data_IF_051903262991
#
_entry.id   IF_051903262991
#
_cell.length_a   1.000
_cell.length_b   1.000
_cell.length_c   1.000
_cell.angle_alpha   90.00
_cell.angle_beta   90.00
_cell.angle_gamma   90.00
#
_symmetry.space_group_name_H-M   'P 1'
#
loop_
_entity.id
_entity.type
_entity.pdbx_description
1 polymer ?
#
# COMPACT_ATOMS: atom_id res chain seq x y z
N UNK A 1 -13.74 6.90 -16.80
CA UNK A 1 -12.40 7.46 -16.23
C UNK A 1 -13.03 7.16 -14.76
N UNK A 2 -11.62 6.92 -14.56
CA UNK A 2 -11.21 6.35 -12.85
C UNK A 2 -10.59 7.73 -12.66
N UNK A 3 -11.03 8.55 -11.54
CA UNK A 3 -10.68 9.78 -11.01
C UNK A 3 -9.24 9.41 -10.25
N UNK A 4 -8.24 9.70 -10.57
CA UNK A 4 -6.97 9.54 -10.02
C UNK A 4 -6.84 10.63 -9.46
N UNK A 5 -7.07 10.24 -7.95
CA UNK A 5 -7.18 11.34 -7.17
C UNK A 5 -6.66 11.03 -5.71
N UNK A 6 -6.38 11.65 -4.65
CA UNK A 6 -5.97 11.22 -3.34
C UNK A 6 -7.18 9.87 -2.68
N UNK A 7 -7.78 10.15 -2.81
CA UNK A 7 -8.71 9.05 -1.97
C UNK A 7 -8.45 8.25 -2.95
N UNK A 8 -7.91 7.78 -4.17
CA UNK A 8 -7.57 6.43 -4.75
C UNK A 8 -6.41 5.94 -4.41
N UNK A 9 -5.56 6.58 -3.78
CA UNK A 9 -4.31 6.53 -3.36
C UNK A 9 -4.56 5.57 -2.19
N UNK A 10 -5.35 6.93 -1.30
CA UNK A 10 -5.95 6.07 0.13
C UNK A 10 -6.29 4.45 -0.03
N UNK A 11 -7.28 4.75 -0.79
CA UNK A 11 -8.21 3.11 -0.65
C UNK A 11 -6.38 1.93 -1.42
N UNK A 12 -5.82 2.35 -1.91
CA UNK A 12 -4.83 1.29 -2.40
C UNK A 12 -3.63 1.19 -1.44
N UNK A 13 -3.28 2.35 -1.09
CA UNK A 13 -2.58 1.86 0.73
C UNK A 13 -3.14 1.02 1.92
N UNK A 14 -4.73 1.31 1.89
CA UNK A 14 -5.68 0.44 2.54
C UNK A 14 -5.83 -1.18 2.23
N UNK A 15 -5.80 -0.87 0.78
CA UNK A 15 -6.01 -2.28 0.95
C UNK A 15 -4.46 -3.20 0.73
N UNK A 16 -3.22 -2.22 0.57
CA UNK A 16 -2.16 -2.87 0.84
C UNK A 16 -2.03 -3.54 2.29
N UNK A 17 -2.38 -2.72 3.54
CA UNK A 17 -2.07 -3.03 4.74
C UNK A 17 -2.98 -4.53 4.99
N UNK A 18 -4.59 -4.82 4.04
CA UNK A 18 -4.72 -5.97 4.43
C UNK A 18 -3.24 -7.23 3.96
N UNK A 19 -2.97 -6.93 3.15
CA UNK A 19 -1.46 -7.70 3.10
C UNK A 19 -0.90 -7.93 3.53
N UNK A 20 0.06 -6.64 4.22
CA UNK A 20 0.46 -6.85 5.60
C UNK A 20 0.04 -7.64 6.84
N UNK A 21 -1.29 -7.47 7.18
CA UNK A 21 -1.45 -7.78 8.16
C UNK A 21 -1.49 -9.75 8.04
N UNK A 22 -1.85 -9.92 6.69
CA UNK A 22 -1.98 -11.09 6.63
C UNK A 22 -0.17 -12.06 6.55
N UNK A 23 0.89 -11.00 6.04
CA UNK A 23 1.81 -11.18 6.09
C UNK A 23 2.41 -11.74 7.77
N UNK A 24 2.10 -10.52 8.76
CA UNK A 24 2.43 -10.87 9.93
C UNK A 24 1.94 -12.11 10.55
N UNK A 25 1.02 -12.03 10.59
CA UNK A 25 -0.38 -13.64 11.03
C UNK A 25 0.35 -14.28 10.47
N UNK A 26 1.21 -14.62 9.51
CA UNK A 26 1.84 -15.81 8.28
C UNK A 26 2.92 -16.19 8.73
N UNK A 27 3.36 -15.05 8.80
CA UNK A 27 5.14 -15.70 8.96
C UNK A 27 5.54 -15.52 10.31
N UNK A 28 6.62 -17.04 10.50
CA UNK A 28 6.87 -17.39 11.69
C UNK A 28 8.12 -16.51 12.62
N UNK A 29 9.11 -15.97 11.26
CA UNK A 29 10.47 -14.96 12.12
C UNK A 29 9.35 -13.66 12.53
N UNK A 30 9.28 -13.84 14.03
CA UNK A 30 9.41 -12.58 14.97
C UNK A 30 9.69 -11.43 14.13
N UNK A 31 11.27 -11.58 14.19
CA UNK A 31 12.09 -10.42 13.96
C UNK A 31 11.48 -9.73 12.56
N UNK A 32 11.44 -10.76 11.43
CA UNK A 32 10.86 -9.86 10.81
C UNK A 32 9.28 -8.73 10.89
N UNK A 33 8.33 -9.98 11.57
CA UNK A 33 6.97 -9.91 12.17
C UNK A 33 7.33 -8.09 12.20
N UNK A 34 8.42 -7.94 13.16
CA UNK A 34 8.58 -6.73 13.79
C UNK A 34 8.70 -5.42 12.94
N UNK A 35 9.26 -5.33 11.96
CA UNK A 35 9.95 -4.76 10.98
C UNK A 35 8.53 -4.48 10.12
N UNK A 36 8.00 -5.24 9.71
CA UNK A 36 6.24 -5.37 9.02
C UNK A 36 5.58 -4.78 9.58
N UNK A 37 5.41 -4.49 11.11
CA UNK A 37 4.19 -4.34 12.01
C UNK A 37 5.09 -2.54 11.78
N UNK A 38 6.60 -2.09 11.84
CA UNK A 38 6.73 -0.40 11.76
C UNK A 38 6.55 -0.16 10.43
N UNK A 39 6.45 -1.03 9.35
CA UNK A 39 6.07 -0.37 7.86
C UNK A 39 4.51 -0.20 7.74
N UNK A 40 4.43 -1.23 8.56
CA UNK A 40 2.43 -1.14 8.75
C UNK A 40 1.93 0.31 9.03
N UNK A 41 2.87 0.09 10.94
CA UNK A 41 2.14 1.73 10.81
C UNK A 41 2.79 3.12 9.93
N UNK A 42 3.44 2.97 9.24
CA UNK A 42 3.91 3.77 8.53
C UNK A 42 3.20 4.00 7.74
N UNK A 43 2.26 3.29 6.95
CA UNK A 43 1.31 2.75 5.64
C UNK A 43 -0.03 3.85 6.53
N UNK A 44 -0.26 3.18 7.61
CA UNK A 44 -1.65 3.96 8.66
C UNK A 44 -1.06 5.15 8.69
N UNK A 45 -0.34 5.94 9.16
CA UNK A 45 0.19 7.07 8.84
C UNK A 45 0.16 7.47 7.74
N UNK A 46 0.08 7.28 6.55
CA UNK A 46 0.16 7.70 5.25
C UNK A 46 -1.12 8.54 5.18
N UNK A 47 -2.23 7.06 5.37
CA UNK A 47 -3.51 7.25 4.84
C UNK A 47 -3.86 8.46 5.70
N UNK A 48 -3.70 8.58 6.94
CA UNK A 48 -4.28 9.69 7.72
C UNK A 48 -4.04 11.32 7.39
N UNK A 49 -2.59 11.47 7.01
CA UNK A 49 -2.01 12.64 6.42
C UNK A 49 -2.74 12.45 5.03
N UNK A 50 -2.88 12.01 4.35
CA UNK A 50 -3.44 12.17 2.89
C UNK A 50 -4.89 12.23 3.14
N UNK A 51 -6.11 11.98 3.77
CA UNK A 51 -7.31 11.66 4.55
C UNK A 51 -7.80 13.49 4.48
N UNK A 52 -7.15 14.22 5.34
CA UNK A 52 -7.76 15.71 4.84
C UNK A 52 -7.67 16.52 3.11
N UNK A 53 -6.94 15.73 2.14
CA UNK A 53 -6.36 16.61 1.48
C UNK A 53 -7.64 15.68 0.60
N UNK A 54 -8.20 14.84 0.63
CA UNK A 54 -8.90 13.72 -0.37
C UNK A 54 -10.34 14.46 -0.73
N UNK A 55 -10.72 15.39 -0.50
CA UNK A 55 -11.60 16.46 0.14
C UNK A 55 -11.19 17.85 -0.79
N UNK A 56 -11.54 17.46 -2.31
CA UNK A 56 -11.37 18.93 -2.60
C UNK A 56 -11.79 18.89 -4.05
N UNK A 57 -12.87 17.99 -4.16
CA UNK A 57 -13.97 18.18 -5.40
C UNK A 57 -15.09 17.37 -4.79
N UNK A 58 -15.66 18.20 -3.59
CA UNK A 58 -17.43 17.90 -3.56
C UNK A 58 -18.12 18.85 -4.36
N UNK A 59 -18.48 18.50 -5.74
CA UNK A 59 -19.59 18.91 -5.86
C UNK A 59 -20.39 17.31 -6.23
N UNK A 60 -21.19 17.66 -5.32
CA UNK A 60 -22.76 16.29 -5.19
C UNK A 60 -22.20 14.93 -5.80
N UNK A 61 -21.84 14.01 -4.99
CA UNK A 61 -22.16 12.42 -5.24
C UNK A 61 -22.33 11.93 -3.78
N UNK A 62 -23.13 11.58 -3.06
CA UNK A 62 -23.17 10.40 -2.21
C UNK A 62 -22.92 9.13 -2.54
N UNK A 63 -22.89 8.08 -1.42
CA UNK A 63 -22.16 7.01 -1.89
C UNK A 63 -21.81 6.62 -3.01
N UNK A 64 -20.14 6.39 -3.16
CA UNK A 64 -20.00 4.91 -3.52
C UNK A 64 -18.77 4.68 -3.19
N UNK A 65 -18.68 3.62 -1.79
CA UNK A 65 -17.37 3.33 -1.47
C UNK A 65 -17.48 1.84 -2.73
N UNK A 66 -16.34 2.29 -3.84
CA UNK A 66 -16.67 1.11 -4.52
C UNK A 66 -16.17 -0.49 -4.28
N UNK A 67 -17.08 -1.18 -4.12
CA UNK A 67 -17.52 -2.46 -4.01
C UNK A 67 -16.07 -3.12 -4.70
N UNK A 68 -15.51 -2.76 -6.03
CA UNK A 68 -14.01 -3.41 -7.03
C UNK A 68 -13.01 -3.36 -6.44
N UNK A 69 -12.29 -2.25 -5.10
CA UNK A 69 -11.03 -2.51 -5.15
C UNK A 69 -10.44 -3.59 -3.43
N UNK A 70 -11.69 -4.01 -3.23
CA UNK A 70 -12.04 -5.00 -2.26
C UNK A 70 -12.02 -6.55 -3.19
N UNK A 71 -12.23 -7.01 -4.72
CA UNK A 71 -12.21 -7.60 -5.39
C UNK A 71 -11.10 -8.12 -5.57
N UNK A 72 -10.03 -7.06 -6.24
CA UNK A 72 -8.66 -7.06 -6.71
C UNK A 72 -7.28 -7.62 -5.74
N UNK A 73 -7.64 -7.52 -4.57
CA UNK A 73 -6.96 -8.06 -3.50
C UNK A 73 -7.36 -9.42 -3.36
N UNK A 74 -8.99 -10.01 -3.17
CA UNK A 74 -9.25 -11.19 -3.40
C UNK A 74 -8.61 -12.37 -4.53
N UNK A 75 -8.76 -11.85 -5.86
CA UNK A 75 -7.66 -12.43 -6.98
C UNK A 75 -6.46 -13.09 -6.58
N UNK A 76 -6.07 -12.45 -5.63
CA UNK A 76 -4.44 -13.24 -5.43
C UNK A 76 -4.53 -13.94 -4.35
N UNK A 77 -5.92 -14.88 -3.72
CA UNK A 77 -6.22 -15.90 -2.64
C UNK A 77 -6.37 -16.98 -3.30
N UNK A 78 -5.99 -17.33 -4.84
CA UNK A 78 -6.19 -19.02 -4.96
C UNK A 78 -5.40 -19.62 -4.53
N UNK A 79 -4.80 -20.75 -3.73
CA UNK A 79 -3.69 -21.69 -3.41
C UNK A 79 -2.78 -21.75 -3.07
N UNK A 80 -2.07 -21.38 -2.14
CA UNK A 80 -1.04 -21.96 -1.42
C UNK A 80 -0.86 -22.71 -0.24
N UNK A 81 -1.36 -23.85 0.17
CA UNK A 81 -1.90 -24.32 1.32
C UNK A 81 -0.74 -25.71 1.44
N UNK A 82 0.35 -25.53 1.12
CA UNK A 82 1.47 -26.80 1.52
C UNK A 82 3.31 -26.28 1.38
N UNK A 83 3.21 -24.94 1.50
CA UNK A 83 4.78 -24.51 1.04
C UNK A 83 5.56 -24.66 2.70
N UNK A 84 6.60 -24.30 2.73
CA UNK A 84 7.39 -24.71 3.88
C UNK A 84 7.92 -23.10 4.13
N UNK A 85 7.97 -22.61 5.32
CA UNK A 85 7.82 -21.37 5.70
C UNK A 85 8.46 -20.71 4.94
N UNK A 86 9.83 -20.83 4.37
CA UNK A 86 10.56 -19.86 3.33
C UNK A 86 10.23 -19.62 2.84
N UNK A 87 9.41 -20.14 1.80
CA UNK A 87 8.87 -20.24 0.70
C UNK A 87 7.97 -19.40 0.42
N UNK A 88 6.44 -19.50 1.82
CA UNK A 88 6.23 -18.87 2.22
C UNK A 88 6.39 -17.23 2.88
N UNK A 89 7.87 -16.43 3.23
CA UNK A 89 8.17 -15.91 3.48
C UNK A 89 8.22 -14.64 2.06
N UNK A 90 9.20 -15.95 1.07
CA UNK A 90 9.75 -15.38 0.07
C UNK A 90 7.92 -14.86 -0.62
N UNK A 91 7.28 -15.49 -0.75
CA UNK A 91 5.93 -15.47 -1.43
C UNK A 91 5.49 -13.67 -0.80
N UNK A 92 5.21 -13.54 0.41
CA UNK A 92 4.90 -12.27 1.01
C UNK A 92 5.29 -11.15 1.02
N UNK A 93 6.79 -11.57 0.96
CA UNK A 93 7.66 -10.42 0.75
C UNK A 93 7.53 -9.73 -0.80
N UNK A 94 7.73 -10.58 -1.71
CA UNK A 94 7.20 -10.29 -2.96
C UNK A 94 5.81 -9.29 -3.27
N UNK A 95 5.20 -9.83 -2.69
CA UNK A 95 3.46 -9.48 -2.75
C UNK A 95 3.65 -7.88 -2.35
N UNK A 96 4.23 -7.94 -1.19
CA UNK A 96 4.45 -6.56 -0.19
C UNK A 96 5.05 -5.54 -1.03
N UNK A 97 6.52 -5.90 -1.64
CA UNK A 97 7.00 -5.04 -3.01
C UNK A 97 6.08 -4.35 -4.20
N UNK A 98 5.58 -5.32 -4.54
CA UNK A 98 4.73 -5.68 -5.43
C UNK A 98 3.24 -3.98 -5.18
N UNK A 99 3.46 -4.40 -3.44
CA UNK A 99 2.27 -3.29 -3.46
C UNK A 99 2.64 -2.10 -3.41
N UNK A 100 3.94 -1.85 -2.32
CA UNK A 100 4.53 -0.57 -2.41
C UNK A 100 4.95 0.11 -3.70
N UNK A 101 5.32 -0.74 -4.64
CA UNK A 101 5.73 -0.51 -6.44
C UNK A 101 4.16 0.44 -6.85
N UNK A 102 3.42 -0.38 -6.41
CA UNK A 102 2.06 0.18 -7.15
C UNK A 102 1.54 1.59 -6.39
N UNK A 103 1.57 1.67 -5.17
CA UNK A 103 1.13 2.84 -4.67
C UNK A 103 2.02 3.81 -4.85
N UNK A 104 3.10 3.47 -5.04
CA UNK A 104 4.40 4.49 -5.74
C UNK A 104 4.17 4.98 -7.35
N UNK A 105 3.89 4.28 -7.94
CA UNK A 105 3.69 4.79 -9.03
C UNK A 105 2.19 5.51 -9.12
N UNK A 106 1.03 4.69 -8.72
CA UNK A 106 -0.13 5.96 -8.32
C UNK A 106 0.15 7.34 -8.07
N UNK A 107 1.08 7.90 -7.09
CA UNK A 107 1.63 8.75 -6.04
C UNK A 107 2.27 9.45 -7.40
N UNK A 108 3.15 9.15 -7.75
CA UNK A 108 4.18 9.49 -9.30
C UNK A 108 3.65 9.58 -10.13
N UNK A 109 2.39 9.02 -10.81
CA UNK A 109 1.10 9.31 -11.95
C UNK A 109 0.22 10.93 -11.31
N UNK A 110 0.09 10.77 -9.87
CA UNK A 110 -0.60 11.85 -9.83
C UNK A 110 0.17 12.97 -9.55
N UNK A 111 1.86 12.70 -9.04
CA UNK A 111 2.22 14.03 -9.27
C UNK A 111 2.81 14.59 -10.81
N UNK A 112 2.68 14.14 -11.30
CA UNK A 112 2.39 14.18 -13.10
C UNK A 112 1.68 14.68 -13.82
N UNK A 113 0.55 14.36 -13.68
CA UNK A 113 -0.80 14.78 -14.41
C UNK A 113 -1.38 15.55 -13.75
N UNK A 114 -1.42 16.25 -12.51
CA UNK A 114 -2.10 17.11 -11.82
C UNK A 114 -1.03 17.62 -11.01
N UNK A 115 0.03 18.48 -11.36
CA UNK A 115 0.87 19.33 -10.40
C UNK A 115 0.31 20.08 -9.24
N UNK A 116 -1.03 20.61 -9.65
CA UNK A 116 -1.25 21.59 -8.67
C UNK A 116 -1.94 21.26 -7.71
N UNK A 117 -2.28 19.81 -7.68
CA UNK A 117 -2.22 18.93 -6.20
C UNK A 117 -1.35 18.60 -6.03
N UNK A 118 -0.27 18.28 -6.80
CA UNK A 118 1.44 17.92 -6.43
C UNK A 118 2.07 18.65 -5.35
N UNK A 119 1.33 20.07 -5.51
CA UNK A 119 2.13 20.91 -4.54
C UNK A 119 1.56 20.80 -2.75
N UNK A 120 1.09 19.61 -2.52
CA UNK A 120 0.77 18.70 -1.50
C UNK A 120 2.36 18.50 -0.94
N UNK A 121 3.39 19.06 -0.22
CA UNK A 121 4.22 18.65 0.35
C UNK A 121 3.94 17.22 1.29
N UNK A 122 2.28 16.96 1.31
CA UNK A 122 1.87 15.48 2.02
C UNK A 122 2.01 14.75 0.88
N UNK A 123 1.72 14.92 -0.45
CA UNK A 123 1.88 14.18 -1.23
C UNK A 123 3.40 13.42 -1.86
N UNK A 124 4.33 14.24 -1.71
CA UNK A 124 6.12 14.15 -1.46
C UNK A 124 6.28 13.36 -0.08
N UNK A 125 5.92 13.95 1.15
CA UNK A 125 6.30 13.24 2.04
C UNK A 125 5.79 11.74 2.03
N UNK A 126 4.65 11.32 1.83
CA UNK A 126 3.95 10.24 1.77
C UNK A 126 4.70 9.38 0.53
N UNK A 127 5.31 9.82 -0.55
CA UNK A 127 5.67 9.62 -2.07
C UNK A 127 7.44 8.56 -0.94
N UNK A 128 8.21 9.77 -0.13
CA UNK A 128 9.44 8.95 0.43
C UNK A 128 9.14 7.90 1.42
N UNK A 129 7.69 8.18 2.21
CA UNK A 129 7.61 7.12 2.62
C UNK A 129 7.46 6.37 2.58
N UNK A 130 6.65 5.61 1.62
CA UNK A 130 6.41 4.44 0.80
C UNK A 130 7.59 3.66 0.17
N UNK A 131 8.62 4.68 -0.35
CA UNK A 131 9.56 4.37 -1.24
C UNK A 131 10.58 4.08 -0.38
N UNK A 132 10.84 4.36 1.02
CA UNK A 132 11.67 3.90 1.92
C UNK A 132 11.09 2.50 2.61
N UNK A 133 9.54 2.61 2.79
CA UNK A 133 8.97 1.15 3.24
C UNK A 133 9.66 -0.11 2.13
N UNK A 134 9.52 0.54 0.64
CA UNK A 134 10.10 -0.31 -0.67
C UNK A 134 11.70 -0.76 -0.41
N UNK A 135 12.24 0.33 0.08
CA UNK A 135 13.68 -0.04 -0.18
C UNK A 135 14.52 -1.07 0.96
N UNK A 136 13.45 -1.14 2.16
CA UNK A 136 13.67 -1.95 3.23
C UNK A 136 12.90 -3.47 3.24
N UNK A 137 12.15 -3.41 2.50
CA UNK A 137 11.52 -4.66 1.86
C UNK A 137 12.31 -5.30 1.01
N UNK A 138 12.54 -4.50 -0.06
CA UNK A 138 14.02 -5.18 -0.83
C UNK A 138 15.11 -5.70 -0.50
N UNK A 139 15.86 -4.65 0.66
CA UNK A 139 16.75 -5.23 1.58
C UNK A 139 16.54 -6.47 2.15
N UNK A 140 15.58 -6.95 3.05
CA UNK A 140 15.32 -7.86 3.68
C UNK A 140 15.07 -9.06 2.77
N UNK A 141 14.57 -9.10 1.57
CA UNK A 141 14.40 -9.88 0.76
C UNK A 141 15.60 -10.60 -0.20
N UNK A 142 16.93 -9.63 0.06
CA UNK A 142 18.18 -9.88 -0.85
C UNK A 142 18.34 -11.05 0.65
N UNK A 143 18.36 -11.19 1.71
CA UNK A 143 18.88 -11.95 2.92
C UNK A 143 18.59 -13.29 3.36
N UNK A 144 17.13 -12.89 2.80
CA UNK A 144 16.14 -14.13 3.38
C UNK A 144 16.52 -15.22 2.22
#
# INVERSE_FOLDING_TARGET
MKNENISSIIELIESGNDIYDKAINNIDNTALNQVLLELLQTRKRAVLELQPHAVGNTDDSADDTPVSYTIKAREVYSDVMKEVSTDKETMYLEQLEGVESKVLKEIEKLIVDQPEQADNAVLLKVRSDIKSAKEKLSSISLIS
#
